data_IF_233247117401
#
_entry.id   IF_233247117401
#
_cell.length_a   1.000
_cell.length_b   1.000
_cell.length_c   1.000
_cell.angle_alpha   90.00
_cell.angle_beta   90.00
_cell.angle_gamma   90.00
#
_symmetry.space_group_name_H-M   'P 1'
#
loop_
_entity.id
_entity.type
_entity.pdbx_description
1 polymer ?
#
# COMPACT_ATOMS: atom_id res chain seq x y z
N UNK A 1 9.04 12.61 -13.77
CA UNK A 1 10.38 12.88 -13.08
C UNK A 1 11.13 12.09 -14.01
N UNK A 2 12.80 12.58 -13.80
CA UNK A 2 13.63 12.09 -14.44
C UNK A 2 14.48 10.65 -13.80
N UNK A 3 13.52 9.74 -14.05
CA UNK A 3 13.95 8.10 -13.40
C UNK A 3 14.69 7.05 -14.81
N UNK A 4 14.34 7.59 -16.19
CA UNK A 4 14.66 6.48 -16.85
C UNK A 4 16.51 6.08 -16.83
N UNK A 5 17.27 7.03 -16.48
CA UNK A 5 18.45 6.74 -16.03
C UNK A 5 19.46 6.39 -14.42
N UNK A 6 17.97 6.04 -13.73
CA UNK A 6 18.30 5.50 -12.24
C UNK A 6 18.60 3.67 -12.30
N UNK A 7 19.38 3.75 -11.05
CA UNK A 7 19.33 2.56 -11.28
C UNK A 7 18.23 1.68 -10.73
N UNK A 8 18.14 0.35 -10.69
CA UNK A 8 17.76 -0.47 -10.77
C UNK A 8 17.53 -1.25 -9.37
N UNK A 9 16.66 -1.39 -8.58
CA UNK A 9 16.32 -2.32 -7.36
C UNK A 9 16.34 -3.43 -7.84
N UNK A 10 17.54 -4.53 -6.84
CA UNK A 10 17.49 -5.79 -6.84
C UNK A 10 16.14 -6.06 -6.65
N UNK A 11 15.73 -5.74 -5.51
CA UNK A 11 14.09 -5.78 -4.10
C UNK A 11 13.04 -6.02 -4.28
N UNK A 12 13.03 -6.44 -5.85
CA UNK A 12 11.97 -6.36 -6.63
C UNK A 12 11.75 -7.46 -7.01
N UNK A 13 10.33 -8.35 -6.24
CA UNK A 13 9.67 -9.44 -6.42
C UNK A 13 8.73 -9.29 -7.58
N UNK A 14 8.84 -9.80 -8.83
CA UNK A 14 7.60 -9.74 -9.56
C UNK A 14 6.89 -11.05 -9.49
N UNK A 15 5.55 -11.08 -8.96
CA UNK A 15 4.95 -11.84 -8.87
C UNK A 15 3.17 -11.40 -10.00
N UNK A 16 3.68 -10.39 -10.74
CA UNK A 16 2.78 -10.27 -11.65
C UNK A 16 2.19 -11.88 -12.86
N UNK A 17 0.65 -11.82 -12.88
CA UNK A 17 0.35 -13.06 -13.41
C UNK A 17 0.24 -14.76 -12.29
N UNK A 18 0.82 -14.42 -11.42
CA UNK A 18 0.72 -15.53 -10.63
C UNK A 18 -0.39 -15.65 -10.09
N UNK A 19 -1.48 -16.47 -10.19
CA UNK A 19 -2.44 -16.58 -9.59
C UNK A 19 -2.36 -17.14 -8.24
N UNK A 20 -3.05 -16.27 -7.36
CA UNK A 20 -3.15 -16.76 -5.75
C UNK A 20 -4.27 -17.73 -5.67
N UNK A 21 -4.56 -18.65 -5.56
CA UNK A 21 -5.74 -19.50 -4.95
C UNK A 21 -6.42 -18.84 -3.95
N UNK A 22 -7.12 -18.34 -3.94
CA UNK A 22 -8.05 -17.97 -2.21
C UNK A 22 -7.79 -19.60 -1.59
N UNK A 23 -6.93 -19.77 -0.23
CA UNK A 23 -6.99 -20.89 0.82
C UNK A 23 -8.90 -21.38 0.46
N UNK A 24 -9.04 -22.12 -0.37
CA UNK A 24 -10.26 -22.80 0.59
C UNK A 24 -10.56 -22.97 1.48
N UNK A 25 -11.09 -22.52 2.41
CA UNK A 25 -10.90 -22.80 4.13
C UNK A 25 -12.22 -24.34 4.12
N UNK A 26 -10.65 -25.41 3.94
CA UNK A 26 -11.34 -26.72 3.92
C UNK A 26 -11.25 -27.32 5.34
N UNK A 27 -12.24 -26.23 5.79
CA UNK A 27 -12.74 -26.27 7.29
C UNK A 27 -14.02 -26.64 7.62
N UNK A 28 -14.72 -27.26 6.60
CA UNK A 28 -16.51 -27.78 6.75
C UNK A 28 -17.17 -27.59 5.96
N UNK A 29 -16.36 -27.41 4.38
CA UNK A 29 -17.15 -27.81 3.05
C UNK A 29 -17.63 -29.27 2.69
N UNK A 30 -17.09 -29.86 3.38
CA UNK A 30 -17.75 -31.68 2.98
C UNK A 30 -18.39 -32.09 4.14
N UNK A 31 -18.78 -31.47 5.32
CA UNK A 31 -19.57 -31.98 6.61
C UNK A 31 -20.88 -30.76 5.92
N UNK A 32 -20.83 -29.80 5.64
CA UNK A 32 -21.72 -28.68 5.55
C UNK A 32 -22.70 -29.26 3.99
N UNK A 33 -21.89 -29.59 3.42
CA UNK A 33 -22.33 -30.28 1.78
C UNK A 33 -23.11 -31.69 2.14
N UNK A 34 -22.31 -32.31 3.35
CA UNK A 34 -23.13 -33.58 3.42
C UNK A 34 -24.31 -33.24 4.53
N UNK A 35 -24.51 -31.84 5.01
CA UNK A 35 -25.25 -31.91 6.42
C UNK A 35 -26.61 -31.23 5.30
N UNK A 36 -26.48 -30.49 4.04
CA UNK A 36 -27.85 -30.01 3.00
C UNK A 36 -27.82 -31.11 2.56
N UNK A 37 -27.15 -32.28 1.87
CA UNK A 37 -28.00 -33.32 1.13
C UNK A 37 -28.59 -34.10 2.03
N UNK A 38 -28.00 -34.49 3.31
CA UNK A 38 -29.00 -35.00 4.44
C UNK A 38 -30.25 -34.47 4.19
N UNK A 39 -30.47 -32.86 4.74
CA UNK A 39 -31.42 -32.17 4.82
C UNK A 39 -32.20 -32.62 3.21
N UNK A 40 -31.97 -32.13 2.60
CA UNK A 40 -32.35 -31.96 0.96
C UNK A 40 -33.26 -33.70 1.05
N UNK A 41 -32.57 -34.98 1.50
CA UNK A 41 -33.12 -36.03 1.36
C UNK A 41 -34.21 -35.96 2.29
N UNK A 42 -33.80 -35.52 3.43
CA UNK A 42 -35.47 -36.36 4.32
C UNK A 42 -36.52 -34.78 4.17
N UNK A 43 -35.97 -34.32 3.19
CA UNK A 43 -37.45 -32.91 3.10
C UNK A 43 -37.97 -33.54 1.38
N UNK A 44 -37.54 -34.77 0.89
CA UNK A 44 -37.94 -35.41 -0.33
C UNK A 44 -37.57 -34.41 -1.22
N UNK A 45 -36.32 -33.33 -1.58
CA UNK A 45 -35.82 -32.66 -2.43
C UNK A 45 -34.66 -33.49 -3.07
N UNK A 46 -34.93 -33.67 -4.18
CA UNK A 46 -33.77 -33.73 -5.10
C UNK A 46 -32.26 -33.26 -4.94
N UNK A 47 -30.94 -33.82 -4.47
CA UNK A 47 -29.96 -32.83 -4.28
C UNK A 47 -29.11 -33.14 -5.71
N UNK A 48 -29.42 -33.96 -6.31
CA UNK A 48 -28.63 -34.02 -7.48
C UNK A 48 -28.11 -32.70 -8.31
N UNK A 49 -28.66 -32.31 -8.76
CA UNK A 49 -28.17 -30.46 -8.63
C UNK A 49 -27.33 -29.40 -8.47
N UNK A 50 -27.61 -29.76 -6.52
CA UNK A 50 -26.54 -29.33 -5.92
C UNK A 50 -25.59 -30.08 -6.29
N UNK A 51 -25.39 -31.32 -5.99
CA UNK A 51 -24.24 -31.81 -6.03
C UNK A 51 -23.30 -31.92 -7.61
N UNK A 52 -24.43 -31.73 -8.92
CA UNK A 52 -23.92 -31.18 -10.14
C UNK A 52 -22.73 -29.92 -10.06
N UNK A 53 -23.42 -28.75 -9.37
CA UNK A 53 -23.26 -27.75 -8.67
C UNK A 53 -21.94 -26.92 -8.92
N UNK A 54 -21.55 -28.59 -7.75
CA UNK A 54 -20.73 -28.28 -6.75
C UNK A 54 -18.75 -29.11 -7.51
N UNK A 55 -19.66 -29.38 -8.51
CA UNK A 55 -18.30 -30.82 -9.68
C UNK A 55 -18.29 -29.67 -9.86
N UNK A 56 -18.67 -28.92 -11.14
CA UNK A 56 -18.12 -28.28 -11.93
C UNK A 56 -17.95 -27.14 -11.24
N UNK A 57 -17.57 -26.92 -10.08
CA UNK A 57 -16.50 -26.06 -9.31
C UNK A 57 -15.22 -26.18 -9.80
N UNK A 58 -14.82 -27.77 -9.58
CA UNK A 58 -13.90 -28.60 -9.82
C UNK A 58 -12.68 -27.96 -11.21
N UNK A 59 -13.97 -28.31 -12.09
CA UNK A 59 -13.11 -28.05 -13.35
C UNK A 59 -12.02 -26.72 -14.06
N UNK A 60 -11.85 -25.74 -12.88
CA UNK A 60 -11.13 -24.47 -13.77
C UNK A 60 -9.71 -25.42 -14.19
N UNK A 61 -9.30 -25.28 -15.70
CA UNK A 61 -8.18 -25.24 -16.24
C UNK A 61 -7.34 -24.11 -15.74
N UNK A 62 -5.71 -25.12 -15.26
CA UNK A 62 -4.96 -23.72 -15.84
C UNK A 62 -4.79 -22.92 -16.07
N UNK A 63 -5.72 -21.42 -16.42
CA UNK A 63 -5.40 -20.37 -17.54
C UNK A 63 -3.96 -19.81 -17.06
N UNK A 64 -3.50 -20.11 -18.30
CA UNK A 64 -2.04 -19.54 -18.47
C UNK A 64 -2.68 -17.81 -18.20
N UNK A 65 -1.45 -17.12 -16.74
CA UNK A 65 -1.78 -15.87 -16.97
C UNK A 65 -0.90 -15.14 -18.38
N UNK A 66 -2.50 -14.20 -18.32
CA UNK A 66 -1.58 -13.21 -19.86
C UNK A 66 -0.27 -12.85 -19.63
N UNK A 67 0.80 -12.93 -20.47
CA UNK A 67 2.06 -12.36 -20.08
C UNK A 67 1.80 -10.44 -20.27
N UNK A 68 2.83 -9.67 -18.90
CA UNK A 68 2.56 -8.64 -18.76
C UNK A 68 2.66 -8.20 -20.00
N UNK A 69 1.56 -6.82 -20.15
CA UNK A 69 1.55 -5.34 -21.47
C UNK A 69 3.26 -5.02 -21.71
N UNK A 70 3.66 -3.89 -22.36
CA UNK A 70 4.76 -3.44 -22.63
C UNK A 70 4.40 -2.56 -21.47
N UNK A 71 3.48 -2.09 -21.41
CA UNK A 71 3.40 -0.57 -20.44
C UNK A 71 3.59 -1.53 -18.93
N UNK A 72 2.82 -2.16 -18.53
CA UNK A 72 2.83 -2.83 -17.47
C UNK A 72 4.44 -3.02 -17.14
N UNK A 73 5.21 -3.27 -18.48
CA UNK A 73 7.14 -4.04 -17.95
C UNK A 73 7.59 -2.31 -17.75
N UNK A 74 7.15 -1.78 -18.22
CA UNK A 74 7.71 0.03 -18.13
C UNK A 74 6.87 0.24 -16.51
N UNK A 75 6.05 0.21 -16.19
CA UNK A 75 5.60 0.39 -14.63
C UNK A 75 6.48 -0.31 -14.09
N UNK A 76 7.13 -1.59 -14.13
CA UNK A 76 7.88 -2.21 -13.14
C UNK A 76 8.70 -1.74 -13.01
N UNK A 77 9.55 -1.15 -14.47
CA UNK A 77 10.48 -0.90 -14.61
C UNK A 77 10.95 0.75 -13.67
N UNK A 78 10.19 1.38 -13.88
CA UNK A 78 9.66 2.57 -12.95
C UNK A 78 9.58 2.54 -11.65
N UNK A 79 8.84 1.24 -11.12
CA UNK A 79 9.00 1.29 -9.76
C UNK A 79 9.90 0.51 -8.82
N UNK A 80 10.82 -0.15 -10.22
CA UNK A 80 12.17 -0.23 -9.57
C UNK A 80 13.29 0.23 -9.46
N UNK A 81 13.24 1.22 -10.25
CA UNK A 81 13.79 2.56 -9.99
C UNK A 81 13.87 3.85 -8.93
N UNK A 82 12.19 3.41 -8.57
CA UNK A 82 11.83 4.60 -7.34
C UNK A 82 12.48 3.88 -6.22
N UNK A 83 12.29 2.52 -5.84
CA UNK A 83 12.49 1.78 -5.10
C UNK A 83 13.84 1.96 -4.55
N UNK A 84 14.91 1.66 -5.65
CA UNK A 84 16.20 1.92 -5.64
C UNK A 84 16.69 3.84 -5.28
N UNK A 85 16.09 4.41 -5.76
CA UNK A 85 16.19 5.76 -5.28
C UNK A 85 16.02 5.82 -3.81
N UNK A 86 14.50 5.31 -2.83
CA UNK A 86 14.84 4.91 -1.97
C UNK A 86 15.71 4.58 -1.32
N UNK A 87 15.99 3.27 -1.19
CA UNK A 87 16.89 2.81 -0.96
C UNK A 87 18.73 3.11 -1.07
N UNK A 88 19.05 3.85 -1.47
CA UNK A 88 20.05 4.76 -1.74
C UNK A 88 19.76 6.12 -0.94
N UNK A 89 18.92 6.75 -0.65
CA UNK A 89 18.72 8.18 -0.06
C UNK A 89 18.49 7.41 1.32
N UNK A 90 17.76 6.47 1.93
CA UNK A 90 17.45 5.69 3.08
C UNK A 90 18.72 5.36 3.84
N UNK A 91 19.97 4.35 2.94
CA UNK A 91 20.91 3.54 3.26
C UNK A 91 22.23 5.10 3.57
N UNK A 92 21.94 6.33 3.06
CA UNK A 92 22.92 7.31 3.23
C UNK A 92 22.39 7.87 4.86
N UNK A 93 21.22 8.58 4.78
CA UNK A 93 20.14 8.65 6.21
C UNK A 93 20.95 7.78 7.38
N UNK A 94 20.73 6.83 7.27
CA UNK A 94 20.76 5.07 8.39
C UNK A 94 22.13 5.62 8.55
N UNK A 95 23.10 5.45 7.37
CA UNK A 95 24.74 5.49 7.70
C UNK A 95 25.43 6.78 8.25
N UNK A 96 24.65 8.08 8.22
CA UNK A 96 24.79 8.99 8.93
C UNK A 96 24.78 8.79 10.56
N UNK A 97 23.94 8.67 10.80
CA UNK A 97 22.84 7.93 12.20
C UNK A 97 23.96 7.17 12.55
N UNK A 98 25.06 6.69 11.98
CA UNK A 98 25.54 5.21 12.13
C UNK A 98 24.82 4.18 12.48
N UNK A 99 23.64 3.87 11.72
CA UNK A 99 23.11 2.43 11.71
C UNK A 99 22.58 2.24 10.37
N UNK A 100 22.44 0.89 10.48
CA UNK A 100 22.50 0.44 9.23
C UNK A 100 20.90 0.03 8.65
N UNK A 101 20.47 0.89 7.43
CA UNK A 101 19.57 0.29 6.59
C UNK A 101 19.62 -1.50 6.36
N UNK A 102 17.85 -1.60 6.43
CA UNK A 102 17.43 -3.19 5.56
C UNK A 102 16.97 -2.71 5.09
N UNK A 103 16.90 -2.84 3.23
CA UNK A 103 15.87 -2.60 2.32
C UNK A 103 15.09 -3.70 2.70
N UNK A 104 13.62 -2.49 2.18
CA UNK A 104 12.50 -3.75 2.04
C UNK A 104 12.30 -4.76 0.89
N UNK A 105 11.63 -5.69 0.85
CA UNK A 105 11.57 -5.85 -0.54
C UNK A 105 10.02 -5.45 -1.16
N UNK A 106 9.94 -5.24 -2.27
CA UNK A 106 8.31 -4.34 -3.34
C UNK A 106 7.79 -6.04 -4.04
N UNK A 107 7.20 -6.20 -3.89
CA UNK A 107 6.46 -7.23 -4.54
C UNK A 107 5.12 -6.60 -5.42
N UNK A 108 5.36 -6.83 -7.01
CA UNK A 108 4.74 -6.48 -7.80
C UNK A 108 3.32 -7.53 -8.08
N UNK A 109 1.82 -7.79 -7.95
CA UNK A 109 0.84 -8.59 -7.65
C UNK A 109 -0.11 -7.96 -8.80
N UNK A 110 -0.97 -9.17 -9.25
CA UNK A 110 -2.17 -8.46 -10.28
C UNK A 110 -3.22 -9.47 -9.06
N UNK A 111 -4.68 -8.58 -8.94
CA UNK A 111 -5.80 -8.75 -8.46
C UNK A 111 -6.31 -9.26 -7.10
N UNK A 112 -4.94 -9.82 -6.92
CA UNK A 112 -5.09 -10.57 -5.08
C UNK A 112 -3.30 -10.75 -5.09
N UNK A 113 -2.96 -10.68 -3.42
CA UNK A 113 -1.64 -11.51 -3.15
C UNK A 113 -2.44 -11.86 -1.32
N UNK A 114 -1.60 -12.77 -1.08
CA UNK A 114 -1.37 -13.38 0.21
C UNK A 114 -0.09 -12.68 1.31
N UNK A 115 0.32 -12.22 1.95
CA UNK A 115 1.05 -11.54 2.76
C UNK A 115 1.04 -12.13 4.04
N UNK A 116 2.35 -12.04 4.94
CA UNK A 116 1.42 -11.94 6.31
C UNK A 116 1.00 -11.79 7.07
N UNK A 117 0.66 -10.23 6.54
CA UNK A 117 -0.42 -9.77 7.30
C UNK A 117 -1.85 -10.10 6.50
N UNK A 118 -2.21 -11.10 5.91
CA UNK A 118 -3.28 -11.90 5.19
C UNK A 118 -3.66 -11.54 3.95
N UNK A 119 -4.44 -11.89 3.17
CA UNK A 119 -5.37 -11.72 2.25
C UNK A 119 -5.62 -10.72 1.46
N UNK A 120 -4.71 -9.87 0.53
CA UNK A 120 -5.39 -8.26 0.14
C UNK A 120 -5.93 -8.58 -1.15
N UNK A 121 -7.04 -7.72 -1.73
CA UNK A 121 -7.09 -7.66 -2.97
C UNK A 121 -6.73 -6.80 -3.30
N UNK A 122 -6.87 -6.12 -4.58
CA UNK A 122 -6.57 -4.87 -5.63
C UNK A 122 -7.32 -4.00 -5.14
N UNK A 123 -8.57 -3.63 -4.22
CA UNK A 123 -9.13 -2.62 -3.66
C UNK A 123 -8.67 -2.17 -2.52
N UNK A 124 -7.69 -2.88 -1.84
CA UNK A 124 -6.83 -2.79 -0.82
C UNK A 124 -6.16 -1.40 -1.17
N UNK A 125 -5.39 -1.52 -2.49
CA UNK A 125 -4.52 -0.38 -2.88
C UNK A 125 -2.99 -0.87 -2.49
N UNK A 126 -1.93 -0.10 -2.36
CA UNK A 126 -0.74 -0.59 -2.06
C UNK A 126 -0.86 -0.63 -0.91
N UNK A 127 0.17 -1.48 0.25
CA UNK A 127 0.00 -1.18 1.43
C UNK A 127 1.71 -1.84 1.61
N UNK A 128 2.30 -1.57 2.82
CA UNK A 128 3.22 -2.05 3.62
C UNK A 128 3.17 -3.52 4.93
N UNK A 129 3.53 -4.16 4.71
CA UNK A 129 3.53 -5.47 5.32
C UNK A 129 4.56 -5.67 7.06
N UNK A 130 3.99 -5.36 7.74
CA UNK A 130 5.25 -5.29 8.76
C UNK A 130 5.74 -6.71 8.96
N UNK A 131 5.06 -7.85 9.04
CA UNK A 131 5.04 -8.77 9.88
C UNK A 131 6.50 -9.82 8.64
N UNK A 132 6.38 -9.89 7.30
CA UNK A 132 7.23 -9.95 6.40
C UNK A 132 8.05 -8.80 5.70
N UNK A 133 8.05 -7.61 6.10
CA UNK A 133 9.04 -5.98 5.57
C UNK A 133 8.76 -6.14 4.06
N UNK A 134 7.52 -6.46 3.59
CA UNK A 134 7.32 -6.33 2.83
C UNK A 134 6.19 -5.28 1.78
N UNK A 135 6.56 -4.48 1.14
CA UNK A 135 5.85 -3.51 0.13
C UNK A 135 4.98 -4.15 -0.64
N UNK A 136 3.56 -3.99 -1.05
CA UNK A 136 2.66 -4.71 -1.51
C UNK A 136 2.06 -3.71 -2.81
N UNK A 137 2.18 -3.71 -4.13
CA UNK A 137 1.82 -3.16 -5.22
C UNK A 137 1.06 -3.87 -6.40
N UNK A 138 0.13 -3.58 -6.48
CA UNK A 138 -0.61 -3.81 -7.92
C UNK A 138 -0.36 -2.50 -8.84
N UNK A 139 0.04 -2.84 -10.22
CA UNK A 139 0.15 -1.79 -11.05
C UNK A 139 -1.81 -1.35 -11.64
N UNK A 140 -1.79 -1.91 -11.53
CA UNK A 140 -3.40 -1.47 -11.54
C UNK A 140 -3.89 -0.40 -10.91
N UNK A 141 -3.34 -0.23 -9.60
CA UNK A 141 -3.61 1.09 -8.82
C UNK A 141 -3.11 2.44 -9.42
N UNK A 142 -2.25 2.25 -10.86
CA UNK A 142 -1.67 3.71 -10.74
C UNK A 142 -2.90 4.25 -11.90
N UNK A 143 -3.59 3.44 -12.63
CA UNK A 143 -4.44 3.81 -13.47
C UNK A 143 -5.95 4.14 -12.42
N UNK A 144 -5.90 3.45 -11.05
CA UNK A 144 -6.84 4.33 -10.23
C UNK A 144 -6.42 5.53 -9.75
N UNK A 145 -4.85 5.65 -9.42
CA UNK A 145 -4.87 7.12 -8.91
C UNK A 145 -4.95 8.19 -9.82
N UNK A 146 -4.66 7.57 -11.36
CA UNK A 146 -5.20 9.07 -12.29
C UNK A 146 -6.55 9.08 -12.80
N UNK A 147 -7.28 8.16 -12.84
CA UNK A 147 -8.71 8.43 -13.28
C UNK A 147 -9.63 8.56 -12.00
N UNK A 148 -9.27 7.12 -11.04
CA UNK A 148 -10.38 7.67 -9.93
C UNK A 148 -10.11 8.40 -8.80
N UNK A 149 -8.66 9.16 -8.46
CA UNK A 149 -8.33 10.13 -7.72
C UNK A 149 -7.82 11.02 -8.21
N UNK A 150 -7.70 11.25 -9.43
CA UNK A 150 -7.46 12.33 -10.45
C UNK A 150 -6.23 12.85 -9.83
N UNK A 151 -5.02 12.21 -9.56
CA UNK A 151 -3.66 12.37 -9.30
C UNK A 151 -3.30 11.89 -10.08
N UNK A 152 -3.01 12.16 -11.73
CA UNK A 152 -2.33 11.76 -12.48
C UNK A 152 -0.76 11.77 -12.36
N UNK A 153 0.45 11.33 -13.02
CA UNK A 153 1.47 11.38 -13.28
C UNK A 153 2.80 10.63 -12.14
N UNK A 154 3.60 10.75 -12.69
CA UNK A 154 4.55 9.61 -12.43
C UNK A 154 5.49 9.64 -10.81
N UNK A 155 5.40 11.15 -10.79
CA UNK A 155 5.88 11.63 -9.43
C UNK A 155 4.45 11.20 -8.46
N UNK A 156 3.36 11.26 -8.54
CA UNK A 156 2.32 11.19 -7.91
C UNK A 156 2.64 9.66 -7.51
N UNK A 157 2.95 8.79 -8.93
CA UNK A 157 3.18 7.19 -8.25
C UNK A 157 4.20 6.77 -7.79
N UNK A 158 5.66 7.40 -7.69
CA UNK A 158 6.78 7.90 -6.93
C UNK A 158 6.26 7.92 -5.23
N UNK A 159 5.46 8.98 -5.11
CA UNK A 159 5.17 9.61 -3.74
C UNK A 159 4.36 8.28 -3.29
N UNK A 160 3.57 7.71 -3.83
CA UNK A 160 2.95 6.63 -2.92
C UNK A 160 3.87 5.08 -2.47
N UNK A 161 5.23 4.91 -3.74
CA UNK A 161 6.08 3.90 -3.20
C UNK A 161 7.01 4.40 -1.96
N UNK A 162 7.26 6.24 -2.08
CA UNK A 162 7.96 6.37 -0.82
C UNK A 162 7.46 6.29 0.25
N UNK A 163 5.87 6.83 0.42
CA UNK A 163 5.36 6.67 1.51
C UNK A 163 5.10 5.37 2.01
N UNK A 164 5.27 4.21 1.50
CA UNK A 164 5.13 2.75 2.04
C UNK A 164 6.09 2.23 2.25
N UNK A 165 7.45 2.86 1.69
CA UNK A 165 8.85 2.87 2.34
C UNK A 165 9.25 3.54 3.68
N UNK A 166 8.01 4.86 3.88
CA UNK A 166 7.77 5.50 4.77
C UNK A 166 7.05 4.72 5.88
N UNK A 167 6.32 3.80 5.67
CA UNK A 167 6.03 3.19 6.97
C UNK A 167 6.98 1.69 7.46
N UNK A 168 8.15 1.15 6.32
CA UNK A 168 8.88 0.53 6.47
C UNK A 168 10.27 1.16 7.73
N UNK A 169 10.35 2.57 7.36
CA UNK A 169 11.61 3.45 8.45
C UNK A 169 10.59 3.23 9.65
N UNK A 170 9.04 3.66 9.57
CA UNK A 170 8.29 3.72 10.79
C UNK A 170 8.90 1.93 11.97
N UNK A 171 8.83 1.05 11.08
CA UNK A 171 8.85 -0.19 11.24
C UNK A 171 10.51 -0.58 12.17
N UNK A 172 11.58 -0.16 11.24
CA UNK A 172 12.33 0.16 11.33
C UNK A 172 13.13 0.85 12.40
N UNK A 173 12.54 1.93 13.23
CA UNK A 173 13.07 2.92 14.35
C UNK A 173 11.93 2.30 15.28
N UNK A 174 10.91 1.58 15.41
CA UNK A 174 9.88 0.79 16.17
C UNK A 174 9.02 1.66 16.61
N UNK A 175 8.66 2.90 16.02
CA UNK A 175 7.27 3.34 15.94
C UNK A 175 6.31 2.84 15.86
N UNK A 176 6.06 1.86 14.85
CA UNK A 176 5.16 1.59 14.54
C UNK A 176 4.43 -0.06 15.67
N UNK A 177 5.39 -0.32 15.86
CA UNK A 177 5.15 -1.24 17.14
C UNK A 177 5.13 -0.48 18.30
N UNK A 178 5.73 0.55 18.80
CA UNK A 178 5.09 1.67 19.85
C UNK A 178 3.64 2.05 20.05
N UNK A 179 2.96 2.46 18.39
CA UNK A 179 1.50 2.86 17.84
C UNK A 179 0.82 1.79 18.38
N UNK A 180 1.42 0.25 17.84
CA UNK A 180 0.06 -0.68 17.83
C UNK A 180 0.33 -0.97 19.56
N UNK A 181 1.14 -1.59 20.35
CA UNK A 181 1.56 -1.03 21.68
C UNK A 181 0.20 -0.50 22.40
N UNK A 182 0.93 1.37 22.24
CA UNK A 182 -0.22 2.80 22.85
C UNK A 182 -1.72 2.26 22.38
N UNK A 183 -2.31 1.89 20.83
CA UNK A 183 -3.85 1.16 20.37
C UNK A 183 -4.51 0.45 21.85
N UNK A 184 -3.76 -0.64 22.54
CA UNK A 184 -3.80 -1.36 23.07
C UNK A 184 -5.24 -0.85 24.47
N UNK A 185 -6.62 -1.11 24.31
CA UNK A 185 -7.65 -1.32 25.07
C UNK A 185 -8.07 0.65 24.83
N UNK A 186 -7.61 1.66 24.20
CA UNK A 186 -8.05 2.41 23.63
C UNK A 186 -9.20 3.16 22.70
N UNK A 187 -10.26 3.39 22.92
CA UNK A 187 -11.33 3.73 22.09
C UNK A 187 -11.46 3.91 21.32
N UNK A 188 -12.28 3.81 19.88
CA UNK A 188 -11.58 3.52 18.41
C UNK A 188 -11.29 5.13 18.02
N UNK A 189 -11.97 6.10 18.05
CA UNK A 189 -11.67 7.59 17.95
C UNK A 189 -10.11 7.52 18.42
N UNK A 190 -9.46 7.20 19.07
CA UNK A 190 -8.03 7.44 19.82
C UNK A 190 -6.62 6.57 19.51
N UNK A 191 -7.60 5.54 19.13
CA UNK A 191 -6.76 4.72 17.76
C UNK A 191 -6.51 5.51 16.52
N UNK A 192 -7.66 5.19 16.32
CA UNK A 192 -7.76 6.27 14.60
C UNK A 192 -6.77 7.57 14.31
N UNK A 193 -6.59 8.26 15.81
CA UNK A 193 -5.76 8.82 15.82
C UNK A 193 -4.34 9.22 15.71
N UNK A 194 -3.96 7.85 16.37
CA UNK A 194 -2.69 7.56 16.60
C UNK A 194 -2.01 7.01 15.09
N UNK A 195 -3.32 6.26 14.64
CA UNK A 195 -3.55 5.85 13.02
C UNK A 195 -2.78 6.80 12.06
N UNK A 196 -3.44 7.95 12.35
CA UNK A 196 -3.59 9.30 11.23
C UNK A 196 -2.16 9.51 11.30
N UNK A 197 -1.30 9.89 13.26
CA UNK A 197 0.03 10.13 13.51
C UNK A 197 1.12 9.24 12.18
N UNK A 198 0.68 8.27 12.57
CA UNK A 198 1.71 7.22 11.87
C UNK A 198 1.28 7.31 9.91
N UNK A 199 0.72 7.52 9.62
CA UNK A 199 0.18 8.00 8.17
C UNK A 199 1.18 9.18 7.54
N UNK A 200 0.72 10.33 8.45
CA UNK A 200 1.10 11.49 7.90
C UNK A 200 2.87 11.57 8.51
N UNK A 201 3.30 11.02 9.15
CA UNK A 201 4.87 10.83 9.43
C UNK A 201 5.11 9.91 8.27
N UNK A 202 5.11 8.93 7.70
CA UNK A 202 4.76 8.39 6.53
C UNK A 202 5.22 9.18 5.26
N UNK A 203 3.80 10.14 5.00
CA UNK A 203 3.83 11.38 4.62
C UNK A 203 5.18 12.46 4.42
N UNK A 204 5.41 12.87 5.45
CA UNK A 204 6.60 13.39 5.89
C UNK A 204 8.16 12.72 5.21
N UNK A 205 8.20 11.33 5.52
CA UNK A 205 9.34 10.16 5.43
C UNK A 205 9.36 10.61 3.51
N UNK A 206 7.92 10.34 3.05
CA UNK A 206 8.53 10.42 1.53
C UNK A 206 8.50 11.91 1.08
N UNK A 207 8.33 12.69 1.78
CA UNK A 207 9.08 14.21 1.51
C UNK A 207 10.62 14.18 1.49
N UNK A 208 10.73 13.74 2.56
CA UNK A 208 12.50 13.59 3.35
C UNK A 208 12.73 12.69 2.10
N UNK A 209 12.47 11.65 1.99
CA UNK A 209 13.27 10.82 0.43
C UNK A 209 13.20 11.64 -1.14
N UNK A 210 12.12 12.62 -0.91
CA UNK A 210 12.17 13.56 -2.55
C UNK A 210 12.88 14.47 -2.31
N UNK A 211 13.14 15.41 -0.68
CA UNK A 211 14.63 16.36 -0.83
C UNK A 211 15.65 15.78 -0.95
N UNK A 212 15.85 14.60 -1.03
CA UNK A 212 17.09 13.82 -1.02
C UNK A 212 17.67 13.79 -2.50
N UNK A 213 17.08 12.77 -2.86
CA UNK A 213 16.88 12.77 -4.32
C UNK A 213 17.39 13.56 -5.31
N UNK A 214 16.26 14.57 -4.83
CA UNK A 214 16.10 16.03 -5.72
C UNK A 214 17.81 16.56 -5.83
N UNK A 215 18.17 17.01 -4.55
CA UNK A 215 19.47 17.57 -3.57
C UNK A 215 20.52 16.60 -4.85
N UNK A 216 20.54 14.88 -4.74
CA UNK A 216 21.47 14.33 -4.81
C UNK A 216 21.32 14.00 -6.54
N UNK A 217 20.09 14.39 -7.12
CA UNK A 217 20.34 13.19 -8.37
C UNK A 217 19.46 14.48 -9.48
N UNK A 218 19.23 15.11 -8.66
CA UNK A 218 18.04 16.75 -9.47
C UNK A 218 16.65 15.61 -10.76
N UNK A 219 16.00 14.79 -9.76
CA UNK A 219 15.00 13.84 -10.50
C UNK A 219 13.78 14.89 -10.40
N UNK A 220 13.69 15.47 -9.92
CA UNK A 220 12.29 16.54 -10.73
C UNK A 220 12.60 17.07 -11.50
N UNK A 221 11.21 17.09 -12.06
CA UNK A 221 10.88 17.90 -13.15
C UNK A 221 9.66 19.53 -13.01
N UNK A 222 9.64 19.86 -13.33
CA UNK A 222 8.61 21.01 -13.39
C UNK A 222 6.98 20.20 -13.52
N UNK A 223 6.13 20.52 -12.08
CA UNK A 223 5.14 19.99 -12.05
C UNK A 223 5.08 18.56 -11.12
N UNK A 224 6.23 18.18 -11.05
CA UNK A 224 6.01 16.95 -10.03
C UNK A 224 5.81 16.80 -8.54
N UNK A 225 6.33 18.10 -8.44
CA UNK A 225 5.82 18.42 -6.85
C UNK A 225 4.25 18.58 -6.39
N UNK A 226 3.66 19.01 -7.29
CA UNK A 226 2.48 19.84 -7.59
C UNK A 226 1.54 17.74 -7.93
N UNK A 227 2.02 17.01 -8.54
CA UNK A 227 1.72 15.65 -8.51
C UNK A 227 1.71 14.81 -7.43
N UNK A 228 2.91 14.94 -6.09
CA UNK A 228 3.16 14.28 -5.12
C UNK A 228 1.89 14.73 -4.39
N UNK A 229 1.47 16.43 -4.17
CA UNK A 229 0.90 16.93 -3.56
C UNK A 229 -0.75 16.85 -3.63
N UNK A 230 -0.62 16.32 -5.03
CA UNK A 230 -2.52 16.14 -6.02
C UNK A 230 -2.95 14.71 -5.04
N UNK A 231 -1.60 13.61 -5.04
CA UNK A 231 -1.55 12.58 -4.67
C UNK A 231 -2.39 12.63 -3.21
N UNK A 232 -1.05 13.13 -2.42
CA UNK A 232 -1.48 13.45 -1.20
C UNK A 232 -2.87 14.01 -0.48
N UNK A 233 -3.32 14.74 -1.24
CA UNK A 233 -4.64 15.19 -1.17
C UNK A 233 -5.30 14.42 -1.52
N UNK A 234 -5.48 13.85 -2.86
CA UNK A 234 -6.43 12.63 -3.33
C UNK A 234 -6.87 11.64 -2.47
N UNK A 235 -6.14 10.73 -1.72
CA UNK A 235 -6.15 9.95 -0.68
C UNK A 235 -6.78 10.27 0.57
N UNK A 236 -6.77 11.61 1.04
CA UNK A 236 -6.95 11.61 2.36
C UNK A 236 -8.54 11.13 2.48
N UNK A 237 -8.88 11.11 3.95
CA UNK A 237 -9.99 10.35 4.31
C UNK A 237 -11.46 11.47 3.99
N UNK A 238 -10.75 12.80 4.42
CA UNK A 238 -12.04 13.99 3.79
C UNK A 238 -12.52 13.60 2.58
N UNK A 239 -11.80 13.84 1.49
CA UNK A 239 -11.87 13.47 0.21
C UNK A 239 -12.42 12.09 -0.24
N UNK A 240 -12.28 11.17 0.65
CA UNK A 240 -12.85 9.93 0.08
C UNK A 240 -13.84 9.90 0.66
N UNK A 241 -14.27 10.35 1.84
CA UNK A 241 -15.87 10.60 2.53
C UNK A 241 -16.71 11.06 1.82
N UNK A 242 -15.81 12.54 1.13
CA UNK A 242 -17.07 12.82 0.19
C UNK A 242 -17.57 12.49 -0.94
N UNK A 243 -16.39 11.97 -1.90
CA UNK A 243 -16.42 11.37 -3.06
C UNK A 243 -17.62 9.87 -2.31
N UNK A 244 -17.09 9.18 -1.87
CA UNK A 244 -18.30 8.50 -1.86
C UNK A 244 -19.81 8.72 -1.18
N UNK A 245 -19.85 9.74 -1.12
CA UNK A 245 -21.01 10.40 -1.28
C UNK A 245 -21.60 10.64 0.51
N UNK A 246 -20.65 10.19 1.61
CA UNK A 246 -21.21 10.03 2.89
C UNK A 246 -20.62 11.60 3.15
N UNK A 247 -21.57 11.84 4.87
CA UNK A 247 -20.62 13.20 5.64
C UNK A 247 -19.26 12.67 6.08
N UNK A 248 -18.49 13.81 6.97
CA UNK A 248 -17.02 13.71 6.68
C UNK A 248 -17.23 13.44 7.96
N UNK A 249 -16.49 12.19 8.61
CA UNK A 249 -16.60 12.26 10.23
C UNK A 249 -14.94 11.78 10.80
N UNK A 250 -14.57 12.93 11.10
CA UNK A 250 -13.35 12.97 11.28
C UNK A 250 -12.94 12.00 12.84
N UNK A 251 -13.56 11.34 13.46
CA UNK A 251 -13.30 10.42 14.26
C UNK A 251 -12.98 9.27 14.02
N UNK A 252 -13.50 8.90 12.56
CA UNK A 252 -13.47 7.93 11.82
C UNK A 252 -12.28 7.96 10.65
N UNK A 253 -11.41 8.77 10.62
CA UNK A 253 -10.50 9.27 10.05
C UNK A 253 -9.16 8.14 10.64
N UNK A 254 -8.36 7.30 9.38
CA UNK A 254 -7.36 6.59 9.64
C UNK A 254 -6.22 7.00 9.04
N UNK A 255 -6.04 7.97 8.07
CA UNK A 255 -4.95 8.41 7.23
C UNK A 255 -4.93 9.76 7.02
N UNK A 256 -6.03 10.62 7.71
CA UNK A 256 -5.85 12.12 7.90
C UNK A 256 -6.58 12.67 6.76
N UNK A 257 -6.31 14.22 7.00
CA UNK A 257 -7.20 14.99 6.06
C UNK A 257 -6.25 15.20 4.67
N UNK A 258 -6.69 15.48 3.59
CA UNK A 258 -6.08 15.52 2.38
C UNK A 258 -5.54 17.29 2.75
N UNK A 259 -5.39 18.18 4.01
CA UNK A 259 -4.61 19.47 4.09
C UNK A 259 -3.56 18.47 5.07
N UNK A 260 -3.68 18.08 5.89
CA UNK A 260 -2.84 17.37 7.04
C UNK A 260 -1.48 16.51 5.87
N UNK A 261 -1.68 15.55 5.10
CA UNK A 261 -0.69 15.14 4.52
C UNK A 261 -0.25 15.59 3.10
N UNK A 262 -0.79 16.71 2.78
CA UNK A 262 -0.14 17.98 1.99
C UNK A 262 1.10 18.70 2.89
N UNK A 263 0.38 18.69 4.02
CA UNK A 263 1.32 19.73 4.86
C UNK A 263 2.71 18.96 5.40
N UNK A 264 2.67 17.70 5.90
CA UNK A 264 3.56 16.54 6.44
C UNK A 264 4.89 16.26 5.20
N UNK A 265 4.18 15.83 3.74
CA UNK A 265 4.74 15.82 3.13
C UNK A 265 5.42 17.05 2.63
N UNK A 266 5.27 18.20 2.87
CA UNK A 266 6.28 19.63 2.69
C UNK A 266 6.91 20.05 3.64
N UNK A 267 6.67 19.45 5.06
CA UNK A 267 7.68 19.48 6.31
C UNK A 267 8.79 18.74 5.56
N UNK A 268 8.72 17.53 5.26
CA UNK A 268 10.11 16.52 4.77
C UNK A 268 10.39 16.72 3.54
N UNK A 269 9.75 17.45 2.64
CA UNK A 269 10.61 17.77 1.78
C UNK A 269 11.17 19.57 1.32
N UNK A 270 10.55 19.91 2.39
CA UNK A 270 11.33 21.90 2.93
C UNK A 270 12.67 21.48 3.82
N UNK A 271 12.93 20.72 4.78
CA UNK A 271 13.64 20.19 5.86
C UNK A 271 14.79 19.20 5.14
N UNK A 272 14.16 18.62 4.76
CA UNK A 272 14.99 17.09 4.76
C UNK A 272 15.55 16.37 5.69
N UNK A 273 14.86 16.54 7.20
CA UNK A 273 14.90 16.17 8.62
C UNK A 273 13.85 15.28 8.80
N UNK A 274 14.09 14.12 8.70
CA UNK A 274 13.45 12.98 9.42
C UNK A 274 13.13 13.34 11.21
N UNK A 275 13.93 14.18 11.56
CA UNK A 275 13.39 14.49 12.69
C UNK A 275 12.41 15.79 12.84
N UNK A 276 12.29 16.33 12.05
CA UNK A 276 11.19 17.43 11.81
C UNK A 276 9.56 16.74 11.51
N UNK A 277 9.41 15.25 11.20
CA UNK A 277 8.53 14.59 10.93
C UNK A 277 7.81 14.07 12.19
N UNK A 278 8.01 14.25 13.95
CA UNK A 278 7.53 13.70 14.75
C UNK A 278 6.11 14.35 14.54
N UNK A 279 5.09 13.23 14.56
CA UNK A 279 3.84 13.91 14.21
C UNK A 279 3.17 13.34 15.61
N UNK A 280 3.87 12.57 16.84
CA UNK A 280 3.22 12.38 17.95
C UNK A 280 3.45 13.51 18.95
N UNK A 281 4.11 14.62 18.89
CA UNK A 281 4.32 15.50 19.34
C UNK A 281 4.28 16.83 18.79
N UNK A 282 3.32 16.63 17.68
CA UNK A 282 2.41 17.85 16.81
C UNK A 282 1.04 18.04 17.33
N UNK A 283 1.13 19.43 17.46
CA UNK A 283 -0.42 20.07 18.06
C UNK A 283 -0.34 21.28 17.26
N UNK A 284 -1.14 21.43 16.73
CA UNK A 284 -2.01 20.80 15.56
C UNK A 284 -1.18 19.98 15.15
N UNK A 285 -2.05 19.08 14.29
CA UNK A 285 -1.18 17.90 13.34
C UNK A 285 -1.44 18.50 12.19
#
# INVERSE_FOLDING_TARGET
MRWQQGRRSSNVDDRRGRRVSRPVAIGGGGIGLLLIVVAALFLGVDPTPLLQDAASVSTTSPSVAAPASPEQDRLADFVSVVLADTEDVWGEIFAAGGQQYREPTLVLFSDAIQSACGFAGATVGPFYCPADQQIYIDLAFYDELRTRFEAPGDFAQAYVIAHEVGHHIQHLLGISDQVQLGQAGLPEAERNNLSVRLELQADCFAGVWAHHAQRARQVLEAGDLEEALGAASAIGDDRIQRRSGGAVVPDSFTHGTSEQRVRWFRIGFETGDGGACDTFVADPL
#
